data_IF_788053342194
#
_entry.id   IF_788053342194
#
_cell.length_a   1.000
_cell.length_b   1.000
_cell.length_c   1.000
_cell.angle_alpha   90.00
_cell.angle_beta   90.00
_cell.angle_gamma   90.00
#
_symmetry.space_group_name_H-M   'P 1'
#
loop_
_entity.id
_entity.type
_entity.pdbx_description
1 polymer ?
#
# COMPACT_ATOMS: atom_id res chain seq x y z
N UNK A 1 19.83 -59.08 -16.46
CA UNK A 1 20.66 -57.53 -17.16
C UNK A 1 20.05 -57.08 -18.63
N UNK A 2 19.31 -56.10 -18.83
CA UNK A 2 19.22 -55.03 -17.86
C UNK A 2 18.10 -54.29 -18.64
N UNK A 3 16.78 -54.64 -18.21
CA UNK A 3 15.85 -54.03 -19.00
C UNK A 3 15.07 -52.73 -18.33
N UNK A 4 16.27 -52.01 -17.50
CA UNK A 4 15.67 -50.85 -17.10
C UNK A 4 16.16 -49.15 -16.82
N UNK A 5 16.43 -49.50 -18.62
CA UNK A 5 17.16 -47.99 -18.75
C UNK A 5 16.04 -47.25 -19.25
N UNK A 6 15.04 -46.95 -19.57
CA UNK A 6 13.69 -46.31 -19.96
C UNK A 6 13.07 -45.54 -19.06
N UNK A 7 13.35 -45.25 -17.66
CA UNK A 7 13.06 -44.27 -16.32
C UNK A 7 13.77 -43.41 -16.27
N UNK A 8 14.51 -42.70 -17.50
CA UNK A 8 15.13 -41.47 -16.97
C UNK A 8 14.79 -40.22 -17.96
N UNK A 9 12.90 -40.41 -17.63
CA UNK A 9 12.96 -39.12 -18.23
C UNK A 9 11.46 -38.99 -17.90
N UNK A 10 11.28 -39.80 -16.23
CA UNK A 10 9.91 -39.97 -15.76
C UNK A 10 10.01 -38.17 -14.96
N UNK A 11 9.55 -37.15 -15.69
CA UNK A 11 9.21 -36.00 -15.07
C UNK A 11 9.21 -35.94 -13.79
N UNK A 12 10.12 -34.91 -13.29
CA UNK A 12 10.35 -34.74 -12.03
C UNK A 12 9.54 -33.38 -12.19
N UNK A 13 8.66 -33.18 -11.67
CA UNK A 13 7.91 -31.95 -11.91
C UNK A 13 8.05 -31.85 -10.02
N UNK A 14 9.52 -31.35 -9.86
CA UNK A 14 9.62 -30.63 -9.03
C UNK A 14 8.99 -29.07 -9.11
N UNK A 15 8.12 -28.88 -7.95
CA UNK A 15 7.41 -27.99 -8.18
C UNK A 15 8.42 -26.40 -7.56
N UNK A 16 9.40 -26.50 -8.29
CA UNK A 16 10.57 -25.14 -7.88
C UNK A 16 9.39 -24.28 -9.32
N UNK A 17 9.41 -23.46 -8.50
CA UNK A 17 8.43 -22.29 -9.70
C UNK A 17 9.87 -21.27 -9.88
N UNK A 18 9.56 -21.53 -11.27
CA UNK A 18 10.63 -20.80 -12.21
C UNK A 18 10.57 -19.34 -11.29
N UNK A 19 12.02 -18.54 -11.35
CA UNK A 19 12.45 -17.27 -11.12
C UNK A 19 11.44 -16.42 -11.48
N UNK A 20 10.97 -16.21 -12.74
CA UNK A 20 10.51 -15.42 -13.24
C UNK A 20 8.72 -15.62 -13.03
N UNK A 21 8.03 -16.75 -12.42
CA UNK A 21 6.82 -17.00 -12.01
C UNK A 21 6.82 -16.57 -10.68
N UNK A 22 7.82 -16.40 -9.78
CA UNK A 22 7.60 -16.02 -8.78
C UNK A 22 8.53 -14.43 -8.60
N UNK A 23 8.97 -13.79 -9.28
CA UNK A 23 8.68 -12.02 -9.66
C UNK A 23 7.65 -12.03 -10.10
N UNK A 24 6.72 -12.19 -11.06
CA UNK A 24 5.62 -11.78 -11.59
C UNK A 24 4.53 -11.70 -10.26
N UNK A 25 4.39 -13.05 -9.42
CA UNK A 25 4.04 -12.91 -8.65
C UNK A 25 4.08 -12.09 -7.46
N UNK A 26 5.75 -11.74 -7.06
CA UNK A 26 5.73 -10.29 -6.17
C UNK A 26 5.21 -9.53 -6.70
N UNK A 27 5.54 -9.02 -7.77
CA UNK A 27 4.72 -7.43 -8.54
C UNK A 27 3.13 -7.80 -8.56
N UNK A 28 2.64 -8.99 -8.62
CA UNK A 28 0.78 -8.94 -9.00
C UNK A 28 0.66 -8.57 -7.22
N UNK A 29 1.36 -9.42 -6.50
CA UNK A 29 1.29 -9.08 -4.70
C UNK A 29 1.34 -7.76 -4.34
N UNK A 30 2.43 -7.10 -4.73
CA UNK A 30 2.71 -5.72 -4.24
C UNK A 30 1.95 -4.54 -5.16
N UNK A 31 1.38 -5.09 -5.84
CA UNK A 31 0.09 -4.45 -6.70
C UNK A 31 -1.23 -4.23 -6.11
N UNK A 32 -1.73 -5.58 -5.76
CA UNK A 32 -2.56 -5.46 -4.78
C UNK A 32 -2.69 -4.88 -3.39
N UNK A 33 -1.33 -4.99 -2.89
CA UNK A 33 -0.81 -4.34 -1.30
C UNK A 33 -1.16 -2.58 -1.64
N UNK A 34 -0.91 -2.33 -2.82
CA UNK A 34 -0.79 -0.58 -3.25
C UNK A 34 -2.41 -0.39 -3.68
N UNK A 35 -2.74 -1.26 -4.44
CA UNK A 35 -4.11 -1.38 -4.45
C UNK A 35 -4.92 -1.07 -2.94
N UNK A 36 -4.72 -1.65 -2.55
CA UNK A 36 -5.29 -1.75 -0.55
C UNK A 36 -5.21 -0.70 -0.21
N UNK A 37 -4.31 0.02 -0.48
CA UNK A 37 -4.00 1.24 0.59
C UNK A 37 -4.34 2.35 -0.10
N UNK A 38 -4.59 2.33 -2.14
CA UNK A 38 -4.55 3.39 -2.56
C UNK A 38 -6.26 3.55 -2.65
N UNK A 39 -6.95 2.26 -1.88
CA UNK A 39 -8.60 2.60 -1.61
C UNK A 39 -8.90 3.12 -0.28
N UNK A 40 -7.90 1.93 0.36
CA UNK A 40 -8.56 3.10 1.76
C UNK A 40 -8.32 4.25 2.02
N UNK A 41 -7.46 4.87 0.86
CA UNK A 41 -6.69 6.28 1.21
C UNK A 41 -8.00 7.32 0.26
N UNK A 42 -8.14 6.95 -0.67
CA UNK A 42 -9.29 6.80 -2.01
C UNK A 42 -10.60 7.49 -0.78
N UNK A 43 -11.08 6.19 0.05
CA UNK A 43 -12.37 6.34 0.77
C UNK A 43 -12.06 7.00 1.98
N UNK A 44 -10.66 7.39 2.74
CA UNK A 44 -10.49 8.42 3.41
C UNK A 44 -10.82 9.98 3.47
N UNK A 45 -10.49 9.88 1.97
CA UNK A 45 -10.77 11.57 1.56
C UNK A 45 -11.90 11.66 0.72
N UNK A 46 -12.85 11.04 0.89
CA UNK A 46 -13.88 10.51 0.14
C UNK A 46 -15.05 10.54 1.07
N UNK A 47 -15.13 9.97 2.63
CA UNK A 47 -15.76 9.72 3.51
C UNK A 47 -15.76 10.44 4.55
N UNK A 48 -14.35 10.30 5.44
CA UNK A 48 -13.86 10.95 6.56
C UNK A 48 -13.88 12.36 5.90
N UNK A 49 -12.43 12.49 5.48
CA UNK A 49 -12.88 14.26 4.57
C UNK A 49 -13.56 14.81 3.41
N UNK A 50 -14.71 14.04 3.34
CA UNK A 50 -15.97 14.67 3.16
C UNK A 50 -15.29 15.01 1.05
N UNK A 51 -13.83 15.11 0.41
CA UNK A 51 -13.62 15.37 -0.57
C UNK A 51 -14.45 14.27 -1.61
N UNK A 52 -15.06 15.34 -2.85
CA UNK A 52 -15.00 14.65 -4.01
C UNK A 52 -15.20 15.71 -5.22
N UNK A 53 -15.56 15.26 -6.22
CA UNK A 53 -15.37 15.70 -7.67
C UNK A 53 -15.77 17.34 -7.94
N UNK A 54 -16.60 17.65 -6.95
CA UNK A 54 -17.44 19.33 -7.01
C UNK A 54 -16.27 20.00 -5.72
N UNK A 55 -15.39 19.33 -5.12
CA UNK A 55 -14.84 20.54 -3.78
C UNK A 55 -13.95 21.08 -5.00
N UNK A 56 -13.83 22.53 -4.58
CA UNK A 56 -12.50 23.42 -5.37
C UNK A 56 -11.29 22.84 -4.76
N UNK A 57 -10.82 22.82 -5.50
CA UNK A 57 -8.95 22.71 -5.04
C UNK A 57 -8.31 23.55 -4.05
N UNK A 58 -9.37 25.28 -4.13
CA UNK A 58 -8.76 25.74 -2.67
C UNK A 58 -9.38 25.48 -1.81
N UNK A 59 -10.14 24.97 -1.75
CA UNK A 59 -11.25 24.41 0.18
C UNK A 59 -9.95 23.27 0.43
N UNK A 60 -9.57 22.64 -0.46
CA UNK A 60 -8.91 21.45 0.18
C UNK A 60 -7.43 21.99 0.70
N UNK A 61 -7.33 22.97 -0.16
CA UNK A 61 -5.94 23.66 0.62
C UNK A 61 -6.37 24.28 1.83
N UNK A 62 -7.21 25.11 1.46
CA UNK A 62 -7.79 25.76 3.18
C UNK A 62 -7.76 24.71 4.22
N UNK A 63 -8.39 23.62 4.01
CA UNK A 63 -8.77 23.01 5.15
C UNK A 63 -7.27 22.39 5.84
N UNK A 64 -6.45 22.45 4.63
CA UNK A 64 -5.10 21.54 5.22
C UNK A 64 -4.04 23.08 6.02
N UNK A 65 -4.49 24.11 5.63
CA UNK A 65 -3.66 24.89 5.90
C UNK A 65 -4.21 25.16 7.77
N UNK A 66 -6.06 25.28 7.43
CA UNK A 66 -6.01 24.86 9.26
C UNK A 66 -5.84 24.40 10.10
N UNK A 67 -5.60 23.32 9.02
CA UNK A 67 -5.01 21.90 10.13
C UNK A 67 -3.83 22.03 10.80
N UNK A 68 -2.40 23.09 9.51
CA UNK A 68 -1.27 22.93 9.94
C UNK A 68 -1.09 24.29 10.79
N UNK A 69 -2.09 25.16 10.87
CA UNK A 69 -2.28 26.57 11.80
C UNK A 69 -2.77 25.88 13.00
N UNK A 70 -3.34 25.08 13.35
CA UNK A 70 -4.51 24.51 14.02
C UNK A 70 -2.92 24.16 14.89
N UNK A 71 -1.90 22.77 14.81
CA UNK A 71 -0.71 22.16 15.14
C UNK A 71 0.02 23.08 15.55
N UNK A 72 0.67 24.00 14.57
CA UNK A 72 1.70 25.18 14.68
C UNK A 72 1.13 25.78 16.53
N UNK A 73 -0.22 26.35 16.23
CA UNK A 73 -0.47 27.14 17.60
C UNK A 73 -0.28 26.23 18.54
N UNK A 74 -0.98 25.09 18.89
CA UNK A 74 -1.06 24.01 20.01
C UNK A 74 0.57 23.26 20.19
N UNK A 75 1.18 23.77 19.44
CA UNK A 75 2.80 23.24 19.54
C UNK A 75 3.38 24.15 20.55
N UNK A 76 2.98 25.27 20.75
CA UNK A 76 3.37 25.79 22.19
C UNK A 76 3.42 25.05 23.81
N UNK A 77 1.85 25.28 24.05
CA UNK A 77 1.07 24.66 25.13
C UNK A 77 1.44 23.03 25.19
N UNK A 78 1.78 22.47 24.61
CA UNK A 78 1.90 20.94 24.14
C UNK A 78 3.36 20.64 24.90
N UNK A 79 4.48 21.36 24.22
CA UNK A 79 5.63 21.45 25.02
C UNK A 79 5.74 22.00 26.51
N UNK A 80 4.81 23.45 26.63
CA UNK A 80 4.70 22.77 28.04
C UNK A 80 4.42 22.08 29.37
N UNK A 81 3.50 21.08 28.33
CA UNK A 81 3.24 20.53 29.39
C UNK A 81 3.62 19.19 29.16
N UNK A 82 4.03 18.83 28.25
CA UNK A 82 5.45 17.99 28.34
C UNK A 82 6.55 17.87 29.34
N UNK A 83 6.99 18.84 29.77
CA UNK A 83 8.29 19.42 30.57
C UNK A 83 8.22 20.09 32.08
N UNK A 84 6.50 19.84 32.42
CA UNK A 84 5.75 19.84 33.35
C UNK A 84 5.68 18.45 34.20
#
# INVERSE_FOLDING_TARGET
>A
MTLFLLISCGSGSTKTEDPQSRFLKSIISLGNDFLNVFTSFTDMVGGVLGFNTNTKKSDVGNYFKKVHDTLHLLRGPLRKLLLT
#
